data_IF_001146097336
#
_entry.id   IF_001146097336
#
_cell.length_a   1.000
_cell.length_b   1.000
_cell.length_c   1.000
_cell.angle_alpha   90.00
_cell.angle_beta   90.00
_cell.angle_gamma   90.00
#
_symmetry.space_group_name_H-M   'P 1'
#
loop_
_entity.id
_entity.type
_entity.pdbx_description
1 polymer ?
#
# COMPACT_ATOMS: atom_id res chain seq x y z
N UNK A 1 -4.71 -9.95 24.55
CA UNK A 1 -5.67 -8.94 23.70
C UNK A 1 -6.83 -10.37 23.24
N UNK A 2 -8.10 -9.46 23.36
CA UNK A 2 -9.09 -10.15 22.82
C UNK A 2 -9.35 -9.51 21.47
N UNK A 3 -8.94 -11.19 20.98
CA UNK A 3 -9.02 -11.08 19.30
C UNK A 3 -10.23 -11.24 18.47
N UNK A 4 -10.38 -9.36 17.90
CA UNK A 4 -11.89 -9.50 17.05
C UNK A 4 -12.40 -11.10 16.68
N UNK A 5 -13.36 -11.37 17.01
CA UNK A 5 -14.38 -12.40 17.18
C UNK A 5 -15.20 -12.21 15.86
N UNK A 6 -14.74 -12.83 14.85
CA UNK A 6 -15.57 -12.59 13.32
C UNK A 6 -16.16 -14.02 12.99
N UNK A 7 -17.47 -14.00 13.00
CA UNK A 7 -18.45 -15.26 12.83
C UNK A 7 -17.66 -15.92 11.40
N UNK A 8 -17.65 -17.19 11.09
CA UNK A 8 -17.26 -17.94 10.35
C UNK A 8 -17.94 -18.04 8.87
N UNK A 9 -19.02 -17.68 9.18
CA UNK A 9 -19.78 -16.94 7.86
C UNK A 9 -19.36 -15.93 7.25
N UNK A 10 -19.32 -15.07 8.02
CA UNK A 10 -18.57 -13.45 7.42
C UNK A 10 -17.24 -13.35 7.68
N UNK A 11 -16.02 -14.32 7.44
CA UNK A 11 -15.06 -14.63 7.52
C UNK A 11 -14.77 -15.17 6.02
N UNK A 12 -15.63 -16.34 5.66
CA UNK A 12 -15.88 -16.91 4.33
C UNK A 12 -16.51 -16.23 3.46
N UNK A 13 -17.21 -15.56 3.47
CA UNK A 13 -18.29 -14.27 2.34
C UNK A 13 -16.61 -13.35 2.49
N UNK A 14 -15.79 -12.56 3.65
CA UNK A 14 -14.89 -11.61 3.09
C UNK A 14 -13.66 -12.36 2.30
N UNK A 15 -13.35 -13.87 2.58
CA UNK A 15 -12.53 -14.25 1.99
C UNK A 15 -12.45 -14.42 0.59
N UNK A 16 -14.11 -15.45 0.36
CA UNK A 16 -14.70 -15.36 -1.51
C UNK A 16 -14.68 -14.05 -1.90
N UNK A 17 -15.18 -13.16 -1.23
CA UNK A 17 -15.28 -11.42 -2.15
C UNK A 17 -13.74 -11.41 -2.32
N UNK A 18 -12.60 -11.78 -1.74
CA UNK A 18 -11.31 -11.26 -2.00
C UNK A 18 -10.73 -12.05 -3.38
N UNK A 19 -12.00 -13.26 -4.02
CA UNK A 19 -11.73 -14.16 -5.12
C UNK A 19 -10.17 -15.12 -5.05
N UNK A 20 -9.48 -14.84 -4.39
CA UNK A 20 -8.41 -15.71 -4.19
C UNK A 20 -8.49 -16.55 -3.43
N UNK A 21 -9.43 -16.54 -2.29
CA UNK A 21 -10.07 -18.04 -1.27
C UNK A 21 -11.51 -18.26 -1.19
N UNK A 22 -11.23 -20.13 -1.65
CA UNK A 22 -12.78 -20.13 -1.35
C UNK A 22 -12.53 -21.37 -0.26
N UNK A 23 -13.88 -21.32 0.12
CA UNK A 23 -14.49 -22.22 1.63
C UNK A 23 -14.93 -23.46 0.60
N UNK A 24 -14.64 -24.69 0.97
CA UNK A 24 -14.50 -25.92 0.51
C UNK A 24 -14.79 -27.41 1.48
N UNK A 25 -15.20 -28.10 1.54
CA UNK A 25 -15.39 -29.28 2.30
C UNK A 25 -14.81 -29.18 3.59
N UNK A 26 -14.47 -27.62 4.42
CA UNK A 26 -14.47 -27.96 5.50
C UNK A 26 -12.93 -27.31 5.87
N UNK A 27 -12.36 -26.27 3.99
CA UNK A 27 -10.80 -26.23 4.24
C UNK A 27 -10.60 -24.76 3.20
N UNK A 28 -9.65 -24.15 3.53
CA UNK A 28 -9.90 -22.92 2.55
C UNK A 28 -9.44 -23.35 1.62
N UNK A 29 -9.03 -23.44 0.19
CA UNK A 29 -8.40 -23.83 -1.22
C UNK A 29 -8.17 -21.92 -1.42
N UNK A 30 -6.86 -21.79 -2.37
CA UNK A 30 -6.56 -21.24 -3.24
C UNK A 30 -7.02 -21.59 -4.48
N UNK A 31 -7.91 -20.91 -4.81
CA UNK A 31 -8.48 -20.84 -6.50
C UNK A 31 -7.69 -20.50 -7.29
N UNK A 32 -6.41 -19.22 -7.24
CA UNK A 32 -6.32 -19.15 -8.03
C UNK A 32 -4.55 -20.19 -8.22
N UNK A 33 -4.26 -20.63 -9.10
CA UNK A 33 -3.39 -21.42 -9.00
C UNK A 33 -1.89 -20.86 -8.76
N UNK A 34 -1.04 -21.60 -8.49
CA UNK A 34 -0.15 -20.84 -7.32
C UNK A 34 1.43 -19.96 -8.48
N UNK A 35 0.92 -20.42 -9.94
CA UNK A 35 1.43 -20.19 -11.20
C UNK A 35 0.94 -19.10 -12.14
N UNK A 36 -0.30 -18.48 -11.38
CA UNK A 36 -1.13 -18.36 -12.10
C UNK A 36 -0.61 -16.10 -12.54
N UNK A 37 -0.63 -15.94 -13.77
CA UNK A 37 0.04 -14.90 -13.88
C UNK A 37 -0.12 -13.25 -13.39
N UNK A 38 -1.52 -13.24 -12.72
CA UNK A 38 -1.95 -12.44 -11.66
C UNK A 38 -1.10 -12.05 -10.75
N UNK A 39 -0.43 -13.06 -10.23
CA UNK A 39 0.44 -13.00 -9.45
C UNK A 39 1.93 -12.45 -9.61
N UNK A 40 2.14 -12.16 -10.89
CA UNK A 40 3.74 -11.64 -11.11
C UNK A 40 2.84 -9.99 -11.33
N UNK A 41 1.71 -9.71 -11.44
CA UNK A 41 1.03 -8.61 -11.64
C UNK A 41 1.45 -7.86 -10.95
N UNK A 42 0.50 -8.49 -9.68
CA UNK A 42 0.54 -7.77 -7.95
C UNK A 42 1.79 -7.90 -7.61
N UNK A 43 2.68 -8.72 -7.35
CA UNK A 43 4.04 -8.52 -6.96
C UNK A 43 4.45 -7.35 -6.94
N UNK A 44 4.87 -6.47 -8.08
CA UNK A 44 5.60 -4.98 -8.00
C UNK A 44 4.81 -4.26 -6.90
N UNK A 45 3.34 -4.24 -7.05
CA UNK A 45 2.34 -3.50 -6.08
C UNK A 45 2.34 -3.79 -4.71
N UNK A 46 2.87 -5.00 -4.59
CA UNK A 46 2.48 -5.41 -3.15
C UNK A 46 3.98 -4.91 -2.66
N UNK A 47 5.37 -5.71 -2.73
CA UNK A 47 6.59 -5.39 -2.92
C UNK A 47 6.07 -3.63 -2.72
N UNK A 48 6.12 -2.77 -3.60
CA UNK A 48 6.02 -1.50 -3.30
C UNK A 48 5.19 -0.65 -2.02
N UNK A 49 3.71 -1.50 -1.77
CA UNK A 49 3.27 -1.34 -0.54
C UNK A 49 3.99 -1.44 0.49
N UNK A 50 5.04 -2.66 0.71
CA UNK A 50 5.49 -3.32 1.76
C UNK A 50 7.02 -1.99 2.11
N UNK A 51 7.23 -1.75 1.04
CA UNK A 51 8.86 -0.72 1.10
C UNK A 51 8.64 0.92 1.51
N UNK A 52 6.87 1.04 0.98
CA UNK A 52 5.73 2.45 1.80
C UNK A 52 6.11 1.82 3.66
N UNK A 53 5.05 1.01 3.25
CA UNK A 53 4.63 0.33 5.09
C UNK A 53 6.09 0.52 5.93
N UNK A 54 7.02 0.11 5.43
CA UNK A 54 8.41 -0.11 6.36
C UNK A 54 9.04 1.84 6.60
N UNK A 55 8.67 2.26 5.97
CA UNK A 55 9.49 3.87 5.77
C UNK A 55 8.40 4.94 6.09
N UNK A 56 7.20 4.73 6.47
CA UNK A 56 6.26 5.77 6.73
C UNK A 56 6.80 5.85 8.03
N UNK A 57 6.56 7.94 8.59
CA UNK A 57 6.35 8.29 8.96
C UNK A 57 5.60 8.33 9.99
N UNK A 58 4.97 8.15 10.90
CA UNK A 58 3.47 8.20 11.81
C UNK A 58 3.82 8.85 12.83
N UNK A 59 3.31 10.25 13.01
CA UNK A 59 3.75 11.07 14.31
C UNK A 59 2.29 11.12 15.15
N UNK A 60 1.28 10.60 15.60
CA UNK A 60 0.13 10.97 16.39
C UNK A 60 -0.69 10.84 14.96
N UNK A 61 -1.22 11.75 14.45
CA UNK A 61 -2.43 12.02 13.04
C UNK A 61 -1.82 12.68 12.22
N UNK A 62 -0.33 13.36 12.43
CA UNK A 62 0.72 13.09 11.12
C UNK A 62 1.33 12.00 10.73
N UNK A 63 1.81 12.16 9.39
CA UNK A 63 2.45 11.39 8.41
C UNK A 63 3.35 11.54 7.10
N UNK A 64 4.49 11.02 7.07
CA UNK A 64 5.04 11.40 6.29
C UNK A 64 5.44 10.15 5.13
N UNK A 65 5.16 9.64 3.85
CA UNK A 65 6.02 8.56 3.41
C UNK A 65 6.24 8.99 1.74
N UNK A 66 7.36 8.35 0.85
CA UNK A 66 7.80 9.16 -0.29
C UNK A 66 8.15 7.39 -0.95
N UNK A 67 8.08 7.62 -1.92
CA UNK A 67 8.68 6.35 -2.86
C UNK A 67 8.72 6.79 -4.23
N UNK A 68 9.98 5.92 -4.91
CA UNK A 68 11.08 6.70 -6.16
C UNK A 68 10.16 5.67 -7.44
N UNK A 69 9.68 6.26 -8.60
CA UNK A 69 8.70 5.38 -9.28
C UNK A 69 9.86 4.24 -10.03
N UNK A 70 9.49 2.88 -10.77
CA UNK A 70 9.85 1.80 -10.60
C UNK A 70 11.07 2.21 -12.27
N UNK A 71 10.75 3.12 -12.77
CA UNK A 71 11.35 3.69 -14.00
C UNK A 71 12.34 4.33 -13.44
N UNK A 72 12.65 5.02 -12.68
CA UNK A 72 14.01 6.23 -12.03
C UNK A 72 13.19 6.64 -10.51
N UNK A 73 14.02 5.65 -9.69
CA UNK A 73 14.10 6.03 -8.79
C UNK A 73 14.82 7.65 -8.20
N UNK A 74 14.77 8.20 -8.96
CA UNK A 74 15.29 9.62 -8.65
C UNK A 74 14.26 10.81 -8.83
N UNK A 75 12.91 10.30 -9.46
CA UNK A 75 11.87 10.61 -9.39
C UNK A 75 10.49 9.60 -8.96
N UNK A 76 9.74 10.64 -7.93
CA UNK A 76 8.70 10.02 -7.19
C UNK A 76 7.56 10.86 -6.63
N UNK A 77 7.13 10.97 -5.69
CA UNK A 77 5.91 11.17 -4.67
C UNK A 77 6.60 11.15 -3.57
N UNK A 78 5.79 12.24 -2.77
CA UNK A 78 6.03 12.63 -0.98
C UNK A 78 4.41 12.31 -1.14
N UNK A 79 3.86 12.16 -0.11
CA UNK A 79 2.82 12.02 1.02
C UNK A 79 2.88 12.87 1.79
N UNK A 80 2.82 14.03 2.29
CA UNK A 80 3.39 14.49 3.67
C UNK A 80 2.08 15.34 4.57
N UNK A 81 1.70 14.72 5.57
CA UNK A 81 0.44 15.18 6.16
C UNK A 81 0.76 16.13 7.92
N UNK A 82 0.69 17.34 8.27
CA UNK A 82 1.47 17.84 9.33
C UNK A 82 2.75 17.83 9.47
N UNK A 83 3.49 17.36 8.59
CA UNK A 83 4.85 16.89 8.78
C UNK A 83 6.06 17.94 8.54
N UNK A 84 5.52 18.88 7.46
CA UNK A 84 5.79 20.45 6.96
C UNK A 84 5.38 21.51 7.93
N UNK A 85 4.24 21.53 7.58
CA UNK A 85 3.04 22.45 8.12
C UNK A 85 1.79 21.37 8.54
N UNK A 86 1.79 22.27 9.82
CA UNK A 86 0.37 21.67 10.49
C UNK A 86 -1.04 21.28 9.95
N UNK A 87 -1.68 20.34 10.40
CA UNK A 87 -3.10 19.78 9.66
C UNK A 87 -3.24 20.37 7.66
N UNK A 88 -1.68 20.32 7.39
CA UNK A 88 -1.68 20.03 5.95
C UNK A 88 -1.20 19.16 5.30
N UNK A 89 -2.43 18.76 4.54
CA UNK A 89 -1.80 17.71 3.26
C UNK A 89 -1.12 18.06 2.09
N UNK A 90 0.18 17.89 1.97
CA UNK A 90 1.10 18.06 0.63
C UNK A 90 0.97 17.12 0.07
N UNK A 91 1.04 16.93 -1.13
CA UNK A 91 1.80 16.03 -2.21
C UNK A 91 2.45 16.55 -3.28
N UNK A 92 3.99 16.25 -2.76
CA UNK A 92 5.34 16.59 -3.60
C UNK A 92 5.78 15.61 -4.80
N UNK A 93 5.53 16.18 -6.14
CA UNK A 93 6.64 15.60 -6.97
C UNK A 93 8.31 16.26 -6.58
N UNK A 94 8.86 14.75 -6.92
CA UNK A 94 10.32 15.26 -6.89
C UNK A 94 10.86 14.54 -8.49
N UNK A 95 11.82 15.55 -8.78
CA UNK A 95 13.14 15.25 -9.62
C UNK A 95 14.15 15.41 -9.29
N UNK A 96 14.88 14.65 -9.37
CA UNK A 96 16.24 14.93 -8.85
C UNK A 96 17.64 14.36 -10.18
N UNK A 97 16.77 13.72 -11.15
CA UNK A 97 18.09 13.67 -12.25
C UNK A 97 18.53 15.15 -12.62
N UNK A 98 18.33 15.84 -12.58
CA UNK A 98 19.13 17.44 -13.09
C UNK A 98 19.36 18.62 -11.74
N UNK A 99 19.41 18.14 -10.60
CA UNK A 99 19.21 18.69 -9.76
C UNK A 99 18.09 19.04 -8.97
N UNK A 100 17.54 19.37 -7.59
CA UNK A 100 16.53 19.50 -7.18
C UNK A 100 15.17 20.56 -7.95
N UNK A 101 14.20 19.19 -8.21
CA UNK A 101 12.76 20.15 -8.77
C UNK A 101 11.81 19.64 -8.14
N UNK A 102 10.82 20.48 -7.31
CA UNK A 102 9.61 20.04 -6.73
C UNK A 102 8.25 20.76 -7.18
N UNK A 103 6.88 19.43 -7.49
CA UNK A 103 5.85 20.50 -7.88
C UNK A 103 4.89 19.84 -6.44
N UNK A 104 4.29 21.22 -6.32
CA UNK A 104 3.77 20.63 -4.83
C UNK A 104 2.09 21.05 -5.16
N UNK A 105 1.15 19.80 -4.18
CA UNK A 105 -0.05 19.92 -4.08
C UNK A 105 -0.78 20.61 -2.92
N UNK A 106 -0.65 21.09 -2.88
CA UNK A 106 -2.03 21.36 -1.25
C UNK A 106 -2.99 21.27 -1.27
N UNK A 107 -3.64 20.17 -0.49
CA UNK A 107 -5.45 19.66 0.12
C UNK A 107 -5.69 19.79 0.88
#
# INVERSE_FOLDING_TARGET
MNGLYIPKDVLHIILEYDARIKYKNGKYVNVIHKNDERYSIIKPVISKKMVIMKNIDLRGQEFYFEFGFDIDNRVGLCYDYGFNAASTFEICYYDIRNGWEQIRTYL
#
